data_IF_642578502330
#
_entry.id   IF_642578502330
#
_cell.length_a   1.000
_cell.length_b   1.000
_cell.length_c   1.000
_cell.angle_alpha   90.00
_cell.angle_beta   90.00
_cell.angle_gamma   90.00
#
_symmetry.space_group_name_H-M   'P 1'
#
loop_
_entity.id
_entity.type
_entity.pdbx_description
1 polymer ?
#
# COMPACT_ATOMS: atom_id res chain seq x y z
N UNK A 1 11.58 9.61 0.44
CA UNK A 1 11.84 8.16 0.81
C UNK A 1 11.37 7.32 1.00
N UNK A 2 11.83 5.83 0.61
CA UNK A 2 10.96 4.40 -0.15
C UNK A 2 11.63 3.59 0.99
N UNK A 3 10.81 2.41 0.38
CA UNK A 3 11.14 1.40 1.82
C UNK A 3 10.99 -0.03 0.40
N UNK A 4 11.91 -0.47 0.15
CA UNK A 4 11.97 -1.51 -1.07
C UNK A 4 11.26 -2.82 -0.68
N UNK A 5 11.07 -3.37 0.03
CA UNK A 5 10.04 -4.15 0.53
C UNK A 5 8.46 -4.14 -0.29
N UNK A 6 8.10 -2.69 -0.50
CA UNK A 6 6.72 -2.30 -0.56
C UNK A 6 7.08 -1.72 -2.29
N UNK A 7 8.22 -2.07 -2.53
CA UNK A 7 8.46 -2.30 -4.40
C UNK A 7 8.99 -3.28 -4.56
N UNK A 8 9.01 -4.25 -3.98
CA UNK A 8 9.11 -6.04 -4.30
C UNK A 8 10.43 -5.87 -4.23
N UNK A 9 11.69 -5.40 -3.80
CA UNK A 9 13.17 -5.68 -3.19
C UNK A 9 13.43 -6.18 -1.29
N UNK A 10 14.03 -6.42 -0.91
CA UNK A 10 14.29 -6.71 0.40
C UNK A 10 14.04 -5.45 1.69
N UNK A 11 13.54 -6.03 3.04
CA UNK A 11 13.51 -5.17 3.83
C UNK A 11 14.54 -4.17 4.44
N UNK A 12 14.41 -2.92 3.30
CA UNK A 12 15.64 -1.96 3.30
C UNK A 12 15.02 -0.53 3.40
N UNK A 13 15.65 0.61 3.41
CA UNK A 13 15.11 2.01 3.05
C UNK A 13 16.33 2.29 2.44
N UNK A 14 15.71 3.50 1.59
CA UNK A 14 16.55 4.72 0.25
C UNK A 14 16.08 5.67 0.73
N UNK A 15 16.51 6.94 0.71
CA UNK A 15 16.46 8.29 0.91
C UNK A 15 17.19 8.89 -0.02
N UNK A 16 16.37 9.42 -0.70
CA UNK A 16 16.90 10.67 -2.14
C UNK A 16 16.83 11.70 -1.03
N UNK A 17 18.00 12.79 -1.32
CA UNK A 17 17.99 14.46 -1.19
C UNK A 17 18.39 14.74 -2.22
N UNK A 18 18.38 16.22 -2.60
CA UNK A 18 18.88 16.88 -3.60
C UNK A 18 20.41 17.38 -3.14
N UNK A 19 21.13 17.52 -4.16
CA UNK A 19 22.53 17.39 -3.69
C UNK A 19 22.62 18.72 -3.23
N UNK A 20 22.19 19.93 -3.92
CA UNK A 20 22.07 21.35 -3.14
C UNK A 20 21.32 21.26 -1.76
N UNK A 21 20.96 20.80 -1.25
CA UNK A 21 20.11 20.63 0.34
C UNK A 21 21.08 19.65 1.42
N UNK A 22 22.39 19.22 0.79
CA UNK A 22 23.07 18.36 1.55
C UNK A 22 23.69 19.70 2.49
N UNK A 23 24.10 20.51 2.41
CA UNK A 23 24.69 21.11 3.15
C UNK A 23 23.88 21.97 3.98
N UNK A 24 22.69 21.96 3.81
CA UNK A 24 21.86 22.26 5.31
C UNK A 24 21.68 21.32 6.29
N UNK A 25 22.34 19.84 6.24
CA UNK A 25 21.98 18.95 6.74
C UNK A 25 22.96 18.83 8.37
N UNK A 26 23.29 18.02 9.01
CA UNK A 26 24.41 17.53 9.82
C UNK A 26 24.86 16.64 9.51
N UNK A 27 25.96 15.74 9.26
CA UNK A 27 26.63 14.48 9.46
C UNK A 27 25.56 13.36 10.18
N UNK A 28 25.42 12.56 9.75
CA UNK A 28 25.05 11.52 10.79
C UNK A 28 26.33 10.27 11.21
N UNK A 29 27.40 10.69 9.92
CA UNK A 29 28.21 10.00 9.88
C UNK A 29 29.74 9.85 10.83
N UNK A 30 30.28 9.34 11.03
CA UNK A 30 31.81 9.10 11.47
C UNK A 30 32.37 10.41 11.43
N UNK A 31 32.98 10.99 12.04
CA UNK A 31 33.67 12.01 11.99
C UNK A 31 35.20 11.96 11.25
N UNK A 32 35.39 10.80 11.05
CA UNK A 32 36.80 10.47 10.07
C UNK A 32 36.47 10.18 8.68
N UNK A 33 35.27 10.49 7.83
CA UNK A 33 34.83 9.91 6.65
C UNK A 33 34.87 11.34 5.98
N UNK A 34 35.34 11.20 4.98
CA UNK A 34 35.35 12.16 3.93
C UNK A 34 33.63 12.77 3.03
N UNK A 35 33.15 13.88 3.94
CA UNK A 35 31.67 14.18 3.62
C UNK A 35 32.11 15.50 2.95
N UNK A 36 31.61 15.11 1.69
CA UNK A 36 31.84 16.51 0.71
C UNK A 36 30.28 16.45 -0.07
N UNK A 37 30.04 17.26 -0.92
CA UNK A 37 28.43 17.84 -1.37
C UNK A 37 28.08 16.47 -2.01
N UNK A 38 27.31 16.11 -1.73
CA UNK A 38 26.30 14.72 -2.99
C UNK A 38 26.93 13.62 -1.96
N UNK A 39 28.08 13.22 -0.79
CA UNK A 39 28.18 12.48 -0.27
C UNK A 39 26.79 11.39 0.31
N UNK A 40 26.85 10.34 -0.27
CA UNK A 40 25.61 9.45 0.20
C UNK A 40 26.51 9.18 1.72
N UNK A 41 27.78 9.49 2.06
CA UNK A 41 27.88 8.57 3.98
C UNK A 41 27.41 9.90 4.95
N UNK A 42 27.24 11.38 4.20
CA UNK A 42 26.45 11.83 5.40
C UNK A 42 25.57 11.48 5.76
N UNK A 43 24.48 10.94 5.30
CA UNK A 43 23.69 10.22 6.13
C UNK A 43 23.40 9.04 6.73
N UNK A 44 24.32 8.18 6.19
CA UNK A 44 24.56 6.90 6.78
C UNK A 44 25.65 6.57 7.82
N UNK A 45 25.20 6.26 9.02
CA UNK A 45 25.96 6.32 10.21
C UNK A 45 26.41 5.15 9.99
N UNK A 46 26.55 4.24 9.17
CA UNK A 46 27.30 2.82 9.26
C UNK A 46 27.52 2.46 7.89
N UNK A 47 27.90 0.67 7.88
CA UNK A 47 28.08 -0.03 7.09
C UNK A 47 26.63 -0.24 6.31
N UNK A 48 26.24 -0.30 4.94
CA UNK A 48 25.16 -0.90 4.35
C UNK A 48 25.28 -2.40 4.63
N UNK A 49 24.15 -3.10 4.30
CA UNK A 49 24.01 -4.18 4.18
C UNK A 49 24.83 -4.82 3.18
N UNK A 50 25.44 -4.73 2.33
CA UNK A 50 25.83 -5.18 1.01
C UNK A 50 25.02 -5.99 0.13
N UNK A 51 24.84 -7.16 0.84
CA UNK A 51 23.87 -8.22 0.46
C UNK A 51 22.55 -7.54 -0.53
N UNK A 52 21.91 -6.72 0.93
CA UNK A 52 20.33 -6.06 0.49
C UNK A 52 20.44 -5.18 -0.76
N UNK A 53 21.53 -3.78 -0.02
CA UNK A 53 21.53 -3.44 -1.23
C UNK A 53 21.98 -3.76 -2.69
N UNK A 54 22.62 -4.49 -2.96
CA UNK A 54 22.91 -5.35 -3.82
C UNK A 54 21.66 -6.17 -4.90
N UNK A 55 21.09 -6.87 -3.84
CA UNK A 55 19.86 -7.38 -4.38
C UNK A 55 18.23 -6.49 -4.77
N UNK A 56 18.09 -4.91 -4.42
CA UNK A 56 17.88 -3.82 -5.21
C UNK A 56 17.77 -3.93 -6.38
N UNK A 57 18.99 -4.46 -7.10
CA UNK A 57 19.12 -3.74 -8.40
C UNK A 57 18.36 -4.75 -9.79
N UNK A 58 18.33 -5.97 -9.02
CA UNK A 58 17.15 -6.83 -9.62
C UNK A 58 15.91 -6.42 -9.43
N UNK A 59 15.14 -5.27 -8.65
CA UNK A 59 14.27 -4.62 -8.48
C UNK A 59 14.15 -3.92 -9.84
N UNK A 60 14.81 -3.10 -10.77
CA UNK A 60 14.95 -2.09 -11.74
C UNK A 60 14.55 -3.01 -13.18
N UNK A 61 15.47 -4.53 -13.19
CA UNK A 61 15.10 -5.14 -14.06
C UNK A 61 13.89 -5.74 -14.04
N UNK A 62 13.33 -6.15 -12.87
CA UNK A 62 11.88 -6.89 -13.50
C UNK A 62 11.39 -5.37 -13.56
N UNK A 63 11.10 -4.57 -12.99
CA UNK A 63 10.02 -3.64 -13.54
C UNK A 63 10.27 -2.78 -15.02
N UNK A 64 11.34 -3.04 -15.31
CA UNK A 64 11.54 -2.77 -16.89
C UNK A 64 10.98 -3.83 -17.90
N UNK A 65 11.49 -5.00 -17.41
CA UNK A 65 10.66 -6.29 -17.43
C UNK A 65 8.97 -6.09 -18.18
N UNK A 66 8.33 -5.77 -17.06
CA UNK A 66 6.56 -5.43 -17.52
C UNK A 66 6.85 -4.29 -18.69
N UNK A 67 7.77 -3.55 -18.90
CA UNK A 67 7.57 -1.76 -19.96
C UNK A 67 8.33 -2.42 -20.98
N UNK A 68 8.52 -3.78 -21.18
CA UNK A 68 9.78 -3.99 -22.04
C UNK A 68 11.07 -2.83 -22.18
N UNK A 69 11.64 -2.76 -21.34
CA UNK A 69 12.84 -1.99 -21.01
C UNK A 69 12.84 -0.26 -20.57
N UNK A 70 11.37 -0.33 -20.45
CA UNK A 70 11.40 1.57 -20.52
C UNK A 70 10.39 1.24 -18.63
N UNK A 71 11.33 2.06 -17.94
CA UNK A 71 10.26 2.53 -16.73
C UNK A 71 9.16 3.06 -16.56
N UNK A 72 8.99 4.12 -17.19
CA UNK A 72 7.85 5.04 -17.64
C UNK A 72 6.66 4.51 -17.93
N UNK A 73 6.72 3.39 -19.48
CA UNK A 73 5.86 1.96 -19.90
C UNK A 73 5.20 1.14 -18.65
N UNK A 74 6.85 0.69 -17.87
CA UNK A 74 6.19 -0.44 -16.82
C UNK A 74 5.63 0.13 -15.51
N UNK A 75 5.30 1.65 -15.23
CA UNK A 75 4.34 1.89 -14.27
C UNK A 75 3.18 2.42 -14.74
N UNK A 76 2.76 2.85 -16.02
CA UNK A 76 2.12 3.24 -17.30
C UNK A 76 0.91 1.92 -17.27
N UNK A 77 1.89 0.45 -17.26
CA UNK A 77 0.47 -0.69 -17.96
C UNK A 77 0.40 -1.52 -15.91
N UNK A 78 1.20 -0.77 -15.17
CA UNK A 78 0.98 -1.45 -13.49
C UNK A 78 -0.10 -1.07 -13.55
N UNK A 79 -0.05 0.86 -13.89
CA UNK A 79 -1.54 1.50 -13.11
C UNK A 79 -2.64 1.58 -14.25
N UNK A 80 -2.43 0.99 -15.55
CA UNK A 80 -3.85 0.56 -16.04
C UNK A 80 -4.28 -1.13 -15.82
N UNK A 81 -3.68 -2.20 -14.95
CA UNK A 81 -3.62 -2.80 -14.66
C UNK A 81 -4.23 -2.75 -13.12
N UNK A 82 -3.86 -2.05 -12.32
CA UNK A 82 -4.46 -2.07 -10.79
C UNK A 82 -5.38 -1.35 -10.78
N UNK A 83 -5.70 -0.24 -11.69
CA UNK A 83 -7.13 0.45 -11.79
C UNK A 83 -7.86 -0.55 -12.53
N UNK A 84 -7.88 -1.82 -13.66
CA UNK A 84 -8.59 -2.79 -13.59
C UNK A 84 -9.13 -3.83 -12.83
N UNK A 85 -8.06 -3.85 -11.39
CA UNK A 85 -8.32 -4.74 -10.23
C UNK A 85 -9.38 -3.89 -9.44
N UNK A 86 -8.99 -2.78 -9.33
CA UNK A 86 -9.94 -2.07 -8.39
C UNK A 86 -11.42 -2.05 -8.36
N UNK A 87 -11.73 -2.01 -10.05
CA UNK A 87 -13.14 -2.12 -10.62
C UNK A 87 -13.94 -2.89 -9.66
N UNK A 88 -14.22 -3.66 -9.82
CA UNK A 88 -14.92 -5.17 -9.04
C UNK A 88 -14.94 -5.02 -7.36
N UNK A 89 -13.84 -4.30 -6.78
CA UNK A 89 -14.04 -4.13 -5.60
C UNK A 89 -14.55 -3.03 -5.44
N UNK A 90 -14.85 -1.95 -5.78
CA UNK A 90 -15.21 -0.82 -6.01
C UNK A 90 -16.51 -0.56 -6.28
N UNK A 91 -16.92 -1.17 -7.30
CA UNK A 91 -17.93 -1.35 -7.88
C UNK A 91 -18.90 -2.49 -6.11
N UNK A 92 -18.46 -3.23 -6.33
CA UNK A 92 -19.25 -3.93 -5.15
C UNK A 92 -19.15 -3.00 -3.30
N UNK A 93 -18.33 -2.40 -3.25
CA UNK A 93 -18.13 -1.94 -1.70
C UNK A 93 -18.95 -0.29 -1.95
N UNK A 94 -19.25 0.27 -2.90
CA UNK A 94 -20.05 1.26 -3.57
C UNK A 94 -21.84 1.13 -3.65
N UNK A 95 -21.78 -0.40 -4.06
CA UNK A 95 -23.59 -0.82 -4.28
C UNK A 95 -23.94 -0.40 -3.31
N UNK A 96 -25.55 -0.22 -3.60
CA UNK A 96 -26.81 0.37 -2.73
C UNK A 96 -26.82 -0.98 -1.45
N UNK A 97 -26.81 -1.72 -1.77
CA UNK A 97 -26.94 -2.87 -0.59
C UNK A 97 -25.54 -2.87 0.54
N UNK A 98 -24.39 -2.70 0.00
CA UNK A 98 -23.40 -2.50 0.74
C UNK A 98 -23.54 -0.94 1.37
N UNK A 99 -24.07 0.19 1.06
CA UNK A 99 -24.14 1.32 1.55
C UNK A 99 -25.45 1.29 2.79
N UNK A 100 -26.82 0.14 2.27
CA UNK A 100 -27.97 0.27 3.32
C UNK A 100 -27.33 -0.38 4.39
N UNK A 101 -26.52 -1.44 4.17
CA UNK A 101 -25.43 -2.17 5.14
C UNK A 101 -24.45 -1.71 5.84
N UNK A 102 -24.39 -0.27 5.84
CA UNK A 102 -23.46 0.77 6.33
C UNK A 102 -21.86 0.62 6.22
N UNK A 103 -21.59 0.33 5.12
CA UNK A 103 -20.13 0.17 4.75
C UNK A 103 -20.09 1.39 3.89
N UNK A 104 -18.99 1.76 4.49
CA UNK A 104 -18.48 3.40 4.57
C UNK A 104 -16.68 2.92 3.96
N UNK A 105 -16.26 3.19 2.42
CA UNK A 105 -15.38 3.95 1.70
C UNK A 105 -14.63 4.44 2.48
N UNK A 106 -12.91 4.87 3.01
CA UNK A 106 -12.33 5.94 3.57
C UNK A 106 -11.45 5.77 2.01
N UNK A 107 -11.80 7.91 1.92
CA UNK A 107 -10.96 8.01 1.19
C UNK A 107 -11.87 7.88 -0.75
N UNK A 108 -10.80 8.50 -1.40
CA UNK A 108 -12.12 8.66 -2.89
C UNK A 108 -12.56 7.59 -3.23
N UNK A 109 -14.13 7.91 -3.79
CA UNK A 109 -14.71 6.71 -4.13
C UNK A 109 -14.63 6.65 -5.45
N UNK A 110 -13.44 6.38 -6.40
CA UNK A 110 -13.18 6.03 -7.61
C UNK A 110 -12.09 4.70 -7.94
N UNK A 111 -11.90 4.33 -9.06
CA UNK A 111 -11.01 3.35 -9.23
C UNK A 111 -9.96 4.24 -10.12
N UNK A 112 -10.36 5.05 -10.55
CA UNK A 112 -8.70 6.20 -11.30
C UNK A 112 -7.64 5.70 -10.40
N UNK A 113 -6.65 5.29 -11.48
CA UNK A 113 -5.22 5.38 -10.76
C UNK A 113 -4.55 6.51 -10.75
N UNK A 114 -5.00 7.68 -11.01
CA UNK A 114 -4.04 8.70 -10.93
C UNK A 114 -4.50 9.49 -9.53
N UNK A 115 -6.16 9.31 -8.91
CA UNK A 115 -6.67 9.90 -8.13
C UNK A 115 -6.40 8.86 -6.82
N UNK A 116 -6.42 7.73 -6.75
CA UNK A 116 -6.17 6.69 -5.82
C UNK A 116 -5.39 5.54 -6.14
N UNK A 117 -4.48 4.65 -5.47
CA UNK A 117 -3.39 3.32 -5.11
C UNK A 117 -4.36 2.59 -5.18
N UNK A 118 -3.75 1.31 -5.45
CA UNK A 118 -4.83 -0.05 -5.42
C UNK A 118 -5.04 -0.83 -4.11
N UNK A 119 -4.85 0.54 -3.14
CA UNK A 119 -5.58 0.14 -1.56
C UNK A 119 -6.47 0.64 -0.98
N UNK A 120 -7.86 -0.50 -0.91
CA UNK A 120 -9.10 0.25 -0.33
C UNK A 120 -8.99 -0.40 0.58
N UNK A 121 -9.53 1.14 1.42
CA UNK A 121 -10.19 0.46 2.81
C UNK A 121 -11.45 0.85 3.26
N UNK A 122 -12.02 0.46 4.20
CA UNK A 122 -13.35 0.48 4.57
C UNK A 122 -14.04 0.29 5.99
N UNK A 123 -15.23 0.59 6.58
CA UNK A 123 -15.13 0.25 7.88
C UNK A 123 -16.89 -0.02 7.80
N UNK A 124 -17.49 -0.78 8.50
CA UNK A 124 -19.05 -1.19 8.43
C UNK A 124 -19.32 -0.73 10.20
N UNK A 125 -20.01 0.74 9.50
CA UNK A 125 -20.88 1.86 10.66
C UNK A 125 -22.48 1.65 10.14
N UNK A 126 -23.27 1.77 11.20
CA UNK A 126 -24.59 1.86 11.19
C UNK A 126 -25.54 1.33 11.97
N UNK A 127 -26.71 0.68 11.36
CA UNK A 127 -27.61 0.10 12.48
C UNK A 127 -26.67 -0.98 13.31
N UNK A 128 -26.38 -1.68 12.47
CA UNK A 128 -26.04 -2.96 12.68
C UNK A 128 -23.93 -3.41 12.59
N UNK A 129 -23.62 -2.33 13.30
CA UNK A 129 -22.21 -2.25 13.06
C UNK A 129 -20.95 -3.43 13.78
N UNK A 130 -19.80 -3.92 12.41
CA UNK A 130 -19.35 -4.91 12.31
C UNK A 130 -18.08 -4.32 12.87
N UNK A 131 -17.53 -4.99 13.51
CA UNK A 131 -16.32 -4.10 13.79
C UNK A 131 -14.78 -5.20 13.25
N UNK A 132 -13.90 -3.99 12.49
CA UNK A 132 -12.99 -4.56 11.43
C UNK A 132 -12.24 -6.03 11.51
N UNK A 133 -11.57 -6.29 12.71
CA UNK A 133 -11.12 -7.78 12.93
C UNK A 133 -12.47 -8.65 12.90
N UNK A 134 -13.58 -8.59 12.83
CA UNK A 134 -14.41 -9.53 13.11
C UNK A 134 -15.21 -10.10 11.58
N UNK A 135 -14.63 -9.08 10.46
CA UNK A 135 -14.50 -9.08 9.46
C UNK A 135 -13.28 -9.57 8.60
N UNK A 136 -12.54 -9.77 9.07
CA UNK A 136 -10.90 -10.37 8.79
C UNK A 136 -11.20 -11.59 8.76
N UNK A 137 -11.72 -12.01 10.43
CA UNK A 137 -11.89 -13.59 10.87
C UNK A 137 -12.27 -13.96 10.14
N UNK A 138 -13.76 -13.76 9.85
CA UNK A 138 -14.32 -14.42 8.39
C UNK A 138 -13.47 -15.07 7.27
N UNK A 139 -12.72 -13.79 6.58
CA UNK A 139 -11.77 -14.51 5.78
C UNK A 139 -10.78 -14.91 6.17
N UNK A 140 -10.23 -14.88 7.01
CA UNK A 140 -9.18 -16.14 7.55
C UNK A 140 -9.65 -17.33 8.19
N UNK A 141 -11.06 -17.54 8.47
CA UNK A 141 -11.87 -18.70 8.41
C UNK A 141 -12.01 -19.35 7.02
N UNK A 142 -12.14 -18.98 6.13
CA UNK A 142 -11.81 -19.21 4.47
C UNK A 142 -10.85 -19.35 3.79
N UNK A 143 -10.23 -18.76 4.53
CA UNK A 143 -8.00 -19.27 3.66
C UNK A 143 -7.97 -19.34 2.74
N UNK A 144 -9.10 -18.48 1.63
CA UNK A 144 -8.61 -17.98 0.27
C UNK A 144 -8.08 -16.33 -0.14
N UNK A 145 -8.10 -15.70 1.04
CA UNK A 145 -7.91 -14.18 0.75
C UNK A 145 -7.24 -14.10 2.01
N UNK A 146 -6.24 -13.04 1.76
CA UNK A 146 -5.64 -12.30 2.40
C UNK A 146 -6.18 -10.65 2.38
N UNK A 147 -6.48 -10.35 3.45
CA UNK A 147 -6.74 -9.01 4.14
C UNK A 147 -6.33 -8.68 5.42
N UNK A 148 -6.67 -7.11 5.99
CA UNK A 148 -5.53 -7.24 6.94
C UNK A 148 -6.90 -6.04 7.82
N UNK A 149 -6.60 -5.96 9.10
CA UNK A 149 -7.35 -4.44 9.75
C UNK A 149 -6.50 -3.98 10.49
N UNK A 150 -6.80 -2.55 10.94
CA UNK A 150 -6.06 -2.14 12.01
C UNK A 150 -6.09 -0.50 11.51
N UNK A 151 -5.12 0.70 12.46
CA UNK A 151 -5.25 1.80 12.23
C UNK A 151 -3.96 1.73 11.53
N UNK A 152 -2.78 1.09 10.75
CA UNK A 152 -2.42 1.68 9.75
C UNK A 152 -1.21 2.58 10.09
N UNK A 153 -0.68 2.21 11.29
CA UNK A 153 -0.17 3.68 12.04
C UNK A 153 -0.29 5.08 11.78
N UNK A 154 -1.67 4.81 11.25
CA UNK A 154 -2.18 6.41 11.17
C UNK A 154 -3.50 6.72 12.10
N UNK A 155 -2.77 6.36 13.41
CA UNK A 155 -3.97 6.57 14.40
C UNK A 155 -4.26 8.42 14.71
N UNK A 156 -3.37 9.25 14.75
CA UNK A 156 -4.15 10.40 14.61
C UNK A 156 -5.43 10.84 13.74
N UNK A 157 -5.25 10.15 12.56
CA UNK A 157 -6.53 10.27 11.03
C UNK A 157 -7.38 9.27 11.64
N UNK A 158 -7.36 8.43 12.38
CA UNK A 158 -8.38 7.57 12.55
C UNK A 158 -9.45 8.68 13.81
N UNK A 159 -9.06 9.13 15.03
CA UNK A 159 -9.32 10.04 15.54
C UNK A 159 -9.93 11.07 14.82
N UNK A 160 -9.31 11.92 14.12
CA UNK A 160 -10.31 12.74 13.58
C UNK A 160 -11.08 12.65 12.77
N UNK A 161 -11.15 11.41 12.23
CA UNK A 161 -12.27 10.86 11.04
C UNK A 161 -13.38 10.13 12.13
N UNK A 162 -13.23 10.68 13.67
CA UNK A 162 -14.30 9.92 14.39
C UNK A 162 -14.33 8.69 14.29
N UNK A 163 -13.05 7.32 14.04
CA UNK A 163 -13.03 6.52 13.57
C UNK A 163 -12.17 5.97 15.26
N UNK A 164 -12.33 4.77 15.59
CA UNK A 164 -12.07 3.57 16.95
C UNK A 164 -10.46 3.51 16.29
N UNK A 165 -9.50 4.09 16.62
CA UNK A 165 -8.47 3.29 16.73
C UNK A 165 -7.99 2.12 16.84
N UNK A 166 -8.84 1.54 17.61
CA UNK A 166 -8.89 0.08 18.44
C UNK A 166 -9.32 -1.16 17.81
N UNK A 167 -10.35 -0.42 16.83
CA UNK A 167 -11.05 -0.67 15.63
C UNK A 167 -10.60 -0.86 14.64
N UNK A 168 -10.13 -0.03 13.81
CA UNK A 168 -9.63 0.22 12.54
C UNK A 168 -10.24 0.77 11.69
N UNK A 169 -9.50 0.01 10.29
CA UNK A 169 -10.30 -0.71 8.81
C UNK A 169 -9.93 -1.71 8.25
N UNK A 170 -10.92 -1.90 7.93
CA UNK A 170 -10.18 -3.43 6.91
C UNK A 170 -9.58 -2.69 5.75
N UNK A 171 -8.61 -3.19 5.33
CA UNK A 171 -7.82 -3.29 3.97
C UNK A 171 -7.05 -4.41 3.29
N UNK A 172 -7.92 -3.92 2.10
CA UNK A 172 -7.39 -4.34 0.62
C UNK A 172 -6.26 -3.70 0.00
N UNK A 173 -5.25 -4.52 -0.53
CA UNK A 173 -4.01 -4.22 -1.07
C UNK A 173 -3.60 -4.79 -1.79
N UNK A 174 -4.06 -4.40 -3.17
CA UNK A 174 -4.09 -4.97 -4.74
C UNK A 174 -2.26 -4.57 -5.17
N UNK A 175 -1.84 -5.49 -5.66
CA UNK A 175 -0.73 -5.60 -6.44
C UNK A 175 -0.89 -5.36 -8.31
N UNK A 176 0.39 -5.30 -8.86
CA UNK A 176 0.39 -5.77 -9.77
C UNK A 176 0.31 -7.19 -10.68
N UNK A 177 0.45 -8.05 -9.62
CA UNK A 177 0.99 -9.33 -9.99
C UNK A 177 -0.34 -10.31 -9.41
N UNK A 178 -1.24 -9.29 -8.87
CA UNK A 178 -3.18 -10.04 -8.61
C UNK A 178 -3.57 -9.99 -10.02
N UNK A 179 -4.76 -10.89 -10.17
CA UNK A 179 -5.88 -10.91 -10.87
C UNK A 179 -6.81 -10.14 -11.09
N UNK A 180 -7.26 -10.13 -12.23
CA UNK A 180 -8.74 -9.23 -12.14
C UNK A 180 -10.04 -10.61 -11.02
N UNK A 181 -9.45 -12.23 -11.69
CA UNK A 181 -10.17 -13.16 -11.31
C UNK A 181 -10.31 -13.41 -9.61
N UNK A 182 -8.88 -13.03 -9.24
CA UNK A 182 -8.91 -12.56 -8.11
C UNK A 182 -9.63 -11.80 -7.20
N UNK A 183 -9.80 -10.23 -7.83
CA UNK A 183 -10.38 -9.31 -7.53
C UNK A 183 -12.33 -9.17 -7.00
N UNK A 184 -12.59 -10.21 -8.02
CA UNK A 184 -13.96 -10.48 -8.52
C UNK A 184 -14.12 -11.28 -7.84
N UNK A 185 -13.19 -12.60 -7.10
CA UNK A 185 -13.39 -13.28 -6.34
C UNK A 185 -13.83 -12.76 -4.64
N UNK A 186 -12.94 -12.20 -4.68
CA UNK A 186 -13.23 -10.93 -3.04
C UNK A 186 -14.35 -10.12 -3.22
N UNK A 187 -14.64 -9.93 -4.18
CA UNK A 187 -15.52 -8.81 -4.13
C UNK A 187 -16.81 -9.92 -3.69
N UNK A 188 -16.97 -10.74 -4.64
CA UNK A 188 -18.07 -12.23 -3.77
C UNK A 188 -18.04 -12.14 -2.49
N UNK A 189 -16.81 -12.91 -1.88
CA UNK A 189 -16.32 -12.86 -0.90
C UNK A 189 -17.16 -11.57 0.46
N UNK A 190 -16.99 -10.62 -0.10
CA UNK A 190 -17.16 -9.42 1.00
C UNK A 190 -18.70 -9.50 0.62
N UNK A 191 -19.64 -9.58 -0.69
CA UNK A 191 -20.83 -9.81 -0.64
C UNK A 191 -21.62 -10.87 0.57
N UNK A 192 -21.08 -11.90 0.29
CA UNK A 192 -21.30 -13.14 1.41
C UNK A 192 -20.86 -12.51 3.26
N UNK A 193 -19.66 -12.21 3.15
CA UNK A 193 -19.57 -12.12 4.58
C UNK A 193 -20.09 -10.80 5.27
N UNK A 194 -20.74 -9.76 4.34
CA UNK A 194 -21.06 -8.96 4.74
C UNK A 194 -22.85 -8.77 4.74
N UNK A 195 -23.23 -9.12 3.84
CA UNK A 195 -24.65 -9.18 2.97
C UNK A 195 -25.85 -10.43 3.52
N UNK A 196 -25.14 -11.52 4.57
CA UNK A 196 -25.71 -12.43 4.97
C UNK A 196 -26.03 -12.34 6.69
#
# INVERSE_FOLDING_TARGET
MITPNQVYGPHSSALYTRAESHHKLASLAHYFLPIHEGSPYKLQPGGNGYERSYSVTAVLEYLESIGGGDLGTAFERIAEHEAALMRPLMECLLSPEMKERGVRVLGPETADPKIRAPTISFVVQGKTPVRSPEVVKQFDVLGDVGIRFGHFYAHRLFTRLGLNPDDGAVRISLVHYNTVAEAKRLADRLKQILLS
#
